data_IF_136562817496
#
_entry.id   IF_136562817496
#
_cell.length_a   1.000
_cell.length_b   1.000
_cell.length_c   1.000
_cell.angle_alpha   90.00
_cell.angle_beta   90.00
_cell.angle_gamma   90.00
#
_symmetry.space_group_name_H-M   'P 1'
#
loop_
_entity.id
_entity.type
_entity.pdbx_description
1 polymer ?
#
# COMPACT_ATOMS: atom_id res chain seq x y z
N UNK A 1 -12.44 -34.95 15.12
CA UNK A 1 -12.19 -33.62 14.64
C UNK A 1 -10.93 -33.09 14.33
N UNK A 2 -10.48 -32.61 12.83
CA UNK A 2 -9.57 -32.81 12.86
C UNK A 2 -9.69 -31.69 10.89
N UNK A 3 -10.80 -31.21 10.97
CA UNK A 3 -10.89 -30.45 9.43
C UNK A 3 -11.01 -29.00 9.51
N UNK A 4 -11.15 -28.26 10.92
CA UNK A 4 -10.87 -26.82 11.02
C UNK A 4 -10.07 -26.03 10.91
N UNK A 5 -8.87 -26.69 11.20
CA UNK A 5 -7.07 -25.65 11.17
C UNK A 5 -7.14 -25.39 9.71
N UNK A 6 -7.61 -26.74 9.18
CA UNK A 6 -6.84 -26.44 7.93
C UNK A 6 -6.69 -25.66 6.75
N UNK A 7 -8.21 -24.41 7.25
CA UNK A 7 -9.27 -23.41 6.11
C UNK A 7 -8.34 -22.26 7.07
N UNK A 8 -7.80 -21.49 8.19
CA UNK A 8 -7.24 -20.46 7.98
C UNK A 8 -6.18 -20.51 8.29
N UNK A 9 -5.39 -21.46 7.79
CA UNK A 9 -4.03 -21.68 7.38
C UNK A 9 -3.71 -21.10 5.89
N UNK A 10 -4.69 -21.50 5.03
CA UNK A 10 -4.86 -21.06 4.00
C UNK A 10 -5.29 -19.99 2.98
N UNK A 11 -6.47 -19.51 3.62
CA UNK A 11 -6.84 -17.87 3.87
C UNK A 11 -5.85 -17.05 4.06
N UNK A 12 -5.27 -17.35 5.30
CA UNK A 12 -4.08 -16.38 5.74
C UNK A 12 -2.62 -16.44 4.42
N UNK A 13 -2.37 -17.38 4.36
CA UNK A 13 -1.03 -17.33 3.47
C UNK A 13 -1.84 -16.66 1.99
N UNK A 14 -3.06 -16.66 1.64
CA UNK A 14 -3.61 -16.34 0.25
C UNK A 14 -3.68 -14.62 0.61
N UNK A 15 -3.96 -14.36 1.23
CA UNK A 15 -4.35 -13.03 1.82
C UNK A 15 -3.03 -12.38 2.30
N UNK A 16 -1.51 -13.15 2.61
CA UNK A 16 -0.51 -11.93 2.91
C UNK A 16 0.46 -11.98 1.64
N UNK A 17 0.04 -13.60 0.73
CA UNK A 17 0.65 -13.21 -1.05
C UNK A 17 -0.42 -11.75 -1.83
N UNK A 18 -1.54 -11.59 -1.32
CA UNK A 18 -2.19 -10.22 -1.71
C UNK A 18 -1.59 -9.04 -0.91
N UNK A 19 -1.48 -8.77 0.03
CA UNK A 19 -0.49 -7.73 0.44
C UNK A 19 0.51 -7.94 -0.06
N UNK A 20 1.42 -8.99 0.18
CA UNK A 20 2.95 -8.76 -0.39
C UNK A 20 2.90 -8.31 -2.26
N UNK A 21 1.66 -8.84 -2.60
CA UNK A 21 1.63 -8.39 -4.84
C UNK A 21 1.55 -7.30 -4.65
N UNK A 22 0.21 -6.85 -3.78
CA UNK A 22 0.35 -5.13 -3.85
C UNK A 22 1.52 -4.52 -3.36
N UNK A 23 1.96 -5.04 -2.59
CA UNK A 23 3.35 -4.39 -2.46
C UNK A 23 4.57 -4.32 -3.34
N UNK A 24 4.82 -5.42 -4.05
CA UNK A 24 5.45 -6.18 -5.29
C UNK A 24 5.39 -4.92 -6.18
N UNK A 25 3.78 -4.68 -6.39
CA UNK A 25 3.20 -4.12 -7.83
C UNK A 25 3.96 -2.65 -7.38
N UNK A 26 3.61 -1.78 -6.36
CA UNK A 26 4.14 -0.62 -5.78
C UNK A 26 5.41 -0.42 -5.89
N UNK A 27 6.45 -1.90 -5.50
CA UNK A 27 8.12 -1.67 -5.65
C UNK A 27 8.48 -1.65 -7.27
N UNK A 28 7.66 -2.58 -8.36
CA UNK A 28 7.93 -2.54 -9.23
C UNK A 28 7.68 -1.14 -10.33
N UNK A 29 6.32 -0.41 -9.55
CA UNK A 29 6.25 0.67 -10.40
C UNK A 29 7.25 2.21 -9.88
N UNK A 30 7.74 2.03 -8.65
CA UNK A 30 8.13 2.99 -8.41
C UNK A 30 9.55 2.58 -9.20
N UNK A 31 10.43 1.79 -8.75
CA UNK A 31 11.73 0.98 -9.58
C UNK A 31 11.44 1.94 -11.23
N UNK A 32 10.53 1.63 -12.16
CA UNK A 32 10.34 2.23 -13.11
C UNK A 32 10.36 3.46 -13.16
N UNK A 33 9.99 4.03 -12.36
CA UNK A 33 9.56 5.93 -12.13
C UNK A 33 10.67 6.18 -11.89
N UNK A 34 11.95 5.51 -10.79
CA UNK A 34 13.22 6.07 -10.92
C UNK A 34 13.81 5.97 -11.50
N UNK A 35 13.85 4.92 -12.31
CA UNK A 35 14.89 4.84 -13.46
C UNK A 35 14.32 5.84 -14.33
N UNK A 36 13.38 5.98 -15.17
CA UNK A 36 12.83 6.85 -16.13
C UNK A 36 12.93 8.36 -15.88
N UNK A 37 13.06 8.61 -14.50
CA UNK A 37 13.41 9.99 -14.07
C UNK A 37 14.74 9.92 -14.03
N UNK A 38 15.69 9.29 -13.63
CA UNK A 38 17.29 8.86 -13.37
C UNK A 38 18.02 9.10 -15.43
N UNK A 39 17.39 8.27 -16.29
CA UNK A 39 17.69 8.37 -17.03
C UNK A 39 17.28 9.03 -18.28
N UNK A 40 16.31 9.61 -18.28
CA UNK A 40 15.72 10.36 -19.66
C UNK A 40 15.60 12.14 -18.61
N UNK A 41 15.99 12.23 -17.41
CA UNK A 41 15.82 13.49 -17.15
C UNK A 41 14.59 14.38 -17.21
N UNK A 42 13.55 13.48 -16.72
CA UNK A 42 12.43 13.96 -17.24
C UNK A 42 11.45 15.06 -16.14
N UNK A 43 12.72 15.48 -15.10
CA UNK A 43 12.29 16.84 -13.71
C UNK A 43 12.21 17.71 -14.80
N UNK A 44 12.11 18.46 -15.77
CA UNK A 44 12.31 19.36 -16.33
C UNK A 44 10.83 19.97 -17.35
N UNK A 45 10.16 18.89 -17.54
CA UNK A 45 8.62 19.48 -18.09
C UNK A 45 7.39 18.69 -17.51
N UNK A 46 7.30 18.64 -16.39
CA UNK A 46 5.76 18.00 -15.86
C UNK A 46 5.33 19.12 -15.32
N UNK A 47 4.18 20.10 -16.13
CA UNK A 47 3.06 21.28 -15.63
C UNK A 47 2.03 20.28 -15.31
N UNK A 48 1.87 18.90 -14.93
CA UNK A 48 0.98 18.91 -14.92
C UNK A 48 0.91 17.11 -13.56
N UNK A 49 0.67 17.15 -12.43
CA UNK A 49 1.44 16.17 -11.55
C UNK A 49 0.80 14.73 -12.21
N UNK A 50 0.14 14.30 -13.13
CA UNK A 50 -0.22 12.78 -13.20
C UNK A 50 0.09 12.23 -14.44
N UNK A 51 1.59 12.52 -14.52
CA UNK A 51 2.20 12.20 -16.23
C UNK A 51 2.30 10.34 -16.19
N UNK A 52 1.63 10.02 -15.29
CA UNK A 52 1.56 8.09 -15.11
C UNK A 52 0.77 7.36 -14.81
N UNK A 53 -0.13 6.56 -15.83
CA UNK A 53 -1.02 6.05 -15.79
C UNK A 53 -0.64 4.56 -15.66
N UNK A 54 -1.54 3.69 -14.52
CA UNK A 54 -1.97 2.65 -14.73
C UNK A 54 -1.73 1.62 -15.67
N UNK A 55 -0.69 1.33 -16.22
CA UNK A 55 -0.99 0.05 -17.66
C UNK A 55 -2.10 -0.74 -17.35
N UNK A 56 -2.66 -1.30 -18.64
CA UNK A 56 -3.56 -2.05 -18.66
C UNK A 56 -3.13 -3.95 -18.27
N UNK A 57 -1.77 -4.08 -17.98
CA UNK A 57 -1.23 -5.23 -17.28
C UNK A 57 -1.16 -5.11 -15.83
N UNK A 58 -1.63 -3.98 -15.13
CA UNK A 58 -2.20 -4.09 -13.81
C UNK A 58 -3.33 -4.62 -13.81
N UNK A 59 -3.95 -4.61 -14.57
CA UNK A 59 -5.31 -5.11 -14.36
C UNK A 59 -5.41 -6.68 -14.53
N UNK A 60 -5.02 -7.30 -15.60
CA UNK A 60 -4.42 -8.57 -15.63
C UNK A 60 -3.71 -9.17 -14.51
N UNK A 61 -3.16 -8.30 -13.38
CA UNK A 61 -2.19 -8.64 -12.08
C UNK A 61 -3.02 -9.16 -11.59
N UNK A 62 -4.49 -8.06 -11.04
CA UNK A 62 -4.78 -7.81 -9.83
C UNK A 62 -6.13 -8.70 -10.23
N UNK A 63 -6.18 -8.79 -11.44
CA UNK A 63 -7.20 -10.31 -11.89
C UNK A 63 -7.02 -11.25 -11.26
N UNK A 64 -5.47 -11.74 -11.40
CA UNK A 64 -4.85 -13.03 -10.92
C UNK A 64 -4.54 -13.18 -9.32
N UNK A 65 -4.23 -12.14 -8.46
CA UNK A 65 -4.16 -11.93 -7.56
C UNK A 65 -5.02 -11.95 -6.55
N UNK A 66 -6.23 -10.94 -6.85
CA UNK A 66 -7.35 -10.94 -6.21
C UNK A 66 -8.64 -11.73 -6.89
N UNK A 67 -8.99 -12.34 -7.45
CA UNK A 67 -9.85 -12.86 -7.88
C UNK A 67 -11.04 -12.95 -7.00
N UNK A 68 -11.28 -12.79 -6.01
CA UNK A 68 -11.95 -13.26 -5.11
C UNK A 68 -12.89 -11.46 -4.40
N UNK A 69 -11.98 -10.19 -5.01
CA UNK A 69 -12.18 -8.95 -4.93
C UNK A 69 -12.28 -8.87 -3.63
N UNK A 70 -11.39 -9.13 -2.80
CA UNK A 70 -10.80 -9.04 -1.72
C UNK A 70 -10.58 -7.11 -0.99
N UNK A 71 -11.06 -6.27 -0.26
CA UNK A 71 -10.89 -5.25 -0.23
C UNK A 71 -9.86 -5.15 0.55
N UNK A 72 -9.17 -3.83 0.15
CA UNK A 72 -7.50 -3.16 0.39
C UNK A 72 -7.64 -2.10 0.61
N UNK A 73 -6.72 -1.44 2.32
CA UNK A 73 -7.40 -0.48 2.39
C UNK A 73 -6.08 -0.04 2.74
N UNK A 74 -5.89 1.55 2.76
CA UNK A 74 -4.39 2.20 2.96
C UNK A 74 -4.73 3.18 3.73
N UNK A 75 -3.92 3.30 4.91
CA UNK A 75 -3.83 4.29 5.59
C UNK A 75 -2.82 5.30 5.89
N UNK A 76 -2.82 6.55 5.39
CA UNK A 76 -1.62 7.40 5.65
C UNK A 76 -1.64 8.11 6.86
N UNK A 77 -0.76 7.77 7.56
CA UNK A 77 -0.72 8.92 9.06
C UNK A 77 -0.27 9.47 8.62
N UNK A 78 0.21 10.19 7.67
CA UNK A 78 0.44 11.85 7.53
C UNK A 78 -0.17 12.65 6.46
N UNK A 79 -0.14 14.00 6.10
CA UNK A 79 -1.36 14.65 5.85
C UNK A 79 -0.55 14.63 4.49
N UNK A 80 -1.89 14.74 2.95
CA UNK A 80 -1.78 14.87 2.14
C UNK A 80 -0.54 15.90 1.24
N UNK A 81 -0.54 16.97 2.48
CA UNK A 81 -0.01 18.12 1.86
C UNK A 81 1.53 17.81 2.05
N UNK A 82 1.44 17.32 3.43
CA UNK A 82 3.14 16.65 3.99
C UNK A 82 4.05 15.34 3.08
N UNK A 83 2.73 14.67 2.60
CA UNK A 83 3.56 13.65 1.34
C UNK A 83 3.99 14.46 0.57
N UNK A 84 3.02 15.89 -0.16
CA UNK A 84 3.64 15.95 -1.35
C UNK A 84 5.07 16.91 -1.27
N UNK A 85 5.12 17.16 -0.33
CA UNK A 85 6.46 17.97 -0.24
C UNK A 85 7.79 17.16 0.14
N UNK A 86 7.48 16.10 0.16
CA UNK A 86 8.90 14.88 -0.32
C UNK A 86 8.39 13.73 -1.35
N UNK A 87 9.27 14.37 -2.49
CA UNK A 87 8.97 13.98 -3.56
C UNK A 87 8.78 12.24 -4.16
N UNK A 88 9.55 11.76 -2.81
CA UNK A 88 9.59 9.81 -2.76
C UNK A 88 7.78 9.96 -2.28
N UNK A 89 7.52 10.43 -1.34
CA UNK A 89 6.26 10.53 -0.30
C UNK A 89 4.85 10.74 -1.88
N UNK A 90 5.07 12.05 -2.19
CA UNK A 90 4.52 11.87 -3.47
C UNK A 90 4.07 11.28 -4.28
N UNK A 91 5.09 10.23 -4.98
CA UNK A 91 4.73 9.19 -5.74
C UNK A 91 4.15 8.48 -5.00
N UNK A 92 4.65 8.02 -3.93
CA UNK A 92 3.74 6.91 -3.44
C UNK A 92 2.29 7.16 -3.15
N UNK A 93 1.88 8.36 -2.54
CA UNK A 93 0.52 8.53 -2.49
C UNK A 93 0.17 8.57 -4.07
N UNK A 94 0.46 9.30 -4.81
CA UNK A 94 -0.31 9.52 -6.34
C UNK A 94 -0.36 7.81 -6.66
N UNK A 95 0.18 7.08 -6.36
CA UNK A 95 -0.06 5.56 -6.76
C UNK A 95 -1.12 5.31 -6.41
N UNK A 96 -0.91 5.34 -4.87
CA UNK A 96 -2.27 5.09 -3.89
C UNK A 96 -3.65 5.33 -4.31
N UNK A 97 -3.92 6.89 -4.97
CA UNK A 97 -4.73 7.42 -5.24
C UNK A 97 -5.10 6.98 -6.65
N UNK A 98 -4.48 6.65 -7.58
CA UNK A 98 -5.10 6.19 -8.89
C UNK A 98 -5.14 4.44 -8.80
N UNK A 99 -4.90 4.02 -7.40
CA UNK A 99 -5.69 2.22 -7.44
C UNK A 99 -7.05 3.01 -6.68
N UNK A 100 -7.03 3.91 -5.80
CA UNK A 100 -8.53 4.38 -5.12
C UNK A 100 -9.24 4.48 -6.38
N UNK A 101 -8.88 5.58 -7.57
CA UNK A 101 -9.82 6.03 -8.50
C UNK A 101 -10.04 5.14 -9.45
N UNK A 102 -9.28 4.15 -9.63
CA UNK A 102 -9.45 2.77 -10.79
C UNK A 102 -9.93 1.32 -10.18
N UNK A 103 -9.64 1.65 -8.84
CA UNK A 103 -10.75 -0.30 -8.36
C UNK A 103 -11.22 -0.02 -7.45
N UNK A 104 -11.96 -0.75 -7.55
CA UNK A 104 -13.46 -0.38 -6.54
C UNK A 104 -13.02 -1.44 -5.16
N UNK A 105 -12.11 -2.41 -4.96
CA UNK A 105 -11.63 -3.07 -3.86
C UNK A 105 -10.60 -2.24 -3.09
N UNK A 106 -9.80 -1.00 -3.47
CA UNK A 106 -9.06 0.03 -3.38
C UNK A 106 -9.78 1.11 -2.42
N UNK A 107 -9.09 1.29 -1.27
CA UNK A 107 -9.54 2.30 -0.51
C UNK A 107 -8.64 3.13 0.28
N UNK A 108 -8.82 4.32 -0.21
CA UNK A 108 -7.24 5.19 0.60
C UNK A 108 -7.80 5.99 1.65
N UNK A 109 -7.42 6.35 2.76
CA UNK A 109 -7.42 7.09 3.85
C UNK A 109 -6.28 7.81 4.70
N UNK A 110 -6.78 9.24 4.83
CA UNK A 110 -5.64 9.78 5.92
C UNK A 110 -5.97 9.54 6.91
N UNK A 111 -5.27 9.51 8.04
CA UNK A 111 -5.21 9.31 9.65
C UNK A 111 -4.49 10.11 10.47
N UNK A 112 -4.90 11.38 11.32
CA UNK A 112 -4.59 11.87 11.86
C UNK A 112 -3.79 11.16 13.22
N UNK A 113 -2.55 10.96 13.53
CA UNK A 113 -1.71 10.13 15.14
C UNK A 113 -2.07 10.74 16.26
N UNK A 114 -2.61 12.16 15.93
CA UNK A 114 -3.19 12.76 17.46
C UNK A 114 -4.11 12.48 17.68
N UNK A 115 -5.32 12.28 16.84
CA UNK A 115 -6.51 12.59 16.14
C UNK A 115 -7.38 11.65 16.11
N UNK A 116 -6.73 10.35 15.55
CA UNK A 116 -7.65 9.07 15.32
C UNK A 116 -6.86 8.07 15.84
N UNK A 117 -6.44 8.16 16.99
CA UNK A 117 -5.31 7.13 17.67
C UNK A 117 -6.38 5.87 18.26
N UNK A 118 -8.22 5.88 18.39
CA UNK A 118 -8.93 5.13 18.25
C UNK A 118 -8.97 4.21 17.42
N UNK A 119 -8.95 4.53 16.27
CA UNK A 119 -8.75 3.66 14.67
C UNK A 119 -7.45 3.29 14.60
N UNK A 120 -6.56 3.80 14.95
CA UNK A 120 -5.37 3.29 14.83
C UNK A 120 -4.78 2.50 15.85
N UNK A 121 -5.46 2.07 17.06
CA UNK A 121 -5.33 1.03 17.79
C UNK A 121 -5.42 -0.21 17.34
N UNK A 122 -6.38 -0.71 16.95
CA UNK A 122 -6.97 -1.84 15.93
C UNK A 122 -5.41 -2.08 15.00
N UNK A 123 -4.49 -1.17 14.85
CA UNK A 123 -3.06 -1.51 13.81
C UNK A 123 -2.09 -1.48 14.67
N UNK A 124 -1.78 -1.48 16.07
CA UNK A 124 -1.01 -1.55 17.28
C UNK A 124 -0.47 -3.13 17.16
N UNK A 125 -0.93 -3.96 16.85
CA UNK A 125 -0.74 -5.25 16.73
C UNK A 125 -0.30 -6.33 15.13
N UNK A 126 0.93 -6.24 15.37
CA UNK A 126 1.39 -6.83 14.30
C UNK A 126 0.93 -9.01 14.15
N UNK A 127 1.37 -9.45 12.82
CA UNK A 127 0.50 -11.05 13.16
C UNK A 127 1.27 -12.40 13.58
N UNK A 128 2.46 -11.23 14.69
CA UNK A 128 3.17 -12.14 15.73
C UNK A 128 2.31 -11.80 17.46
N UNK A 129 1.46 -10.48 17.52
CA UNK A 129 0.90 -9.93 18.42
C UNK A 129 1.83 -8.85 19.23
N UNK A 130 2.78 -8.69 18.66
CA UNK A 130 3.95 -7.67 19.31
C UNK A 130 3.29 -6.12 18.56
N UNK A 131 3.45 -5.40 19.86
CA UNK A 131 3.32 -3.83 19.49
C UNK A 131 3.95 -3.50 18.33
N UNK A 132 3.69 -2.84 17.74
CA UNK A 132 3.88 -1.50 16.60
C UNK A 132 3.53 -0.57 16.67
N UNK A 133 5.22 0.15 16.19
CA UNK A 133 4.87 2.14 16.76
C UNK A 133 4.04 2.09 15.00
N UNK A 134 3.04 3.25 15.74
CA UNK A 134 2.97 4.09 14.13
C UNK A 134 2.61 5.45 14.71
N UNK A 135 3.74 6.36 13.92
CA UNK A 135 3.89 7.64 13.49
C UNK A 135 3.45 8.22 12.42
N UNK A 136 3.65 9.49 12.41
CA UNK A 136 2.96 10.45 11.08
C UNK A 136 3.87 10.08 9.90
N UNK A 137 5.21 9.57 10.32
CA UNK A 137 5.23 8.81 8.89
C UNK A 137 5.23 7.05 8.40
N UNK A 138 4.06 6.78 8.90
CA UNK A 138 3.77 5.56 8.79
C UNK A 138 2.42 5.14 7.59
N UNK A 139 2.63 4.03 6.85
CA UNK A 139 1.85 3.66 5.91
C UNK A 139 1.11 2.37 6.27
N UNK A 140 -0.12 2.03 6.34
CA UNK A 140 -0.77 1.12 7.09
C UNK A 140 -1.55 0.28 5.95
N UNK A 141 -1.16 -0.52 5.25
CA UNK A 141 -1.74 -1.37 4.36
C UNK A 141 -2.57 -2.61 5.20
N UNK A 142 -4.00 -2.63 4.98
CA UNK A 142 -4.82 -3.52 5.30
C UNK A 142 -5.92 -4.38 4.92
N UNK A 143 -6.31 -5.33 4.75
CA UNK A 143 -7.60 -5.65 4.38
C UNK A 143 -8.20 -6.56 5.21
N UNK A 144 -9.26 -6.35 5.23
CA UNK A 144 -10.45 -6.88 6.58
C UNK A 144 -10.88 -8.00 5.73
N UNK A 145 -11.41 -8.39 4.71
CA UNK A 145 -11.38 -9.67 4.14
C UNK A 145 -10.70 -10.52 3.89
N UNK A 146 -9.30 -10.59 4.27
CA UNK A 146 -8.20 -10.89 4.23
C UNK A 146 -8.25 -12.27 5.64
N UNK A 147 -8.32 -11.48 6.67
CA UNK A 147 -7.92 -12.15 8.28
C UNK A 147 -6.91 -12.02 8.47
N UNK A 148 -6.02 -11.02 7.95
CA UNK A 148 -4.67 -10.81 8.30
C UNK A 148 -4.67 -9.34 8.85
N UNK A 149 -3.28 -9.83 9.76
CA UNK A 149 -2.63 -8.43 10.63
C UNK A 149 -2.33 -7.40 9.33
N UNK A 150 -2.77 -5.96 9.52
CA UNK A 150 -2.38 -5.47 9.14
C UNK A 150 -0.80 -4.83 9.12
N UNK A 151 -0.32 -4.43 7.82
CA UNK A 151 0.80 -4.40 7.75
C UNK A 151 1.33 -2.87 8.26
N UNK A 152 2.02 -2.62 8.65
CA UNK A 152 2.21 -1.16 8.94
C UNK A 152 4.05 -1.17 8.58
N UNK A 153 4.17 0.12 8.21
CA UNK A 153 5.66 0.18 7.46
C UNK A 153 6.10 1.70 8.22
N UNK A 154 7.39 2.48 8.05
CA UNK A 154 7.62 3.86 7.70
C UNK A 154 7.16 4.13 6.00
N UNK A 155 7.04 4.92 5.68
CA UNK A 155 7.37 5.69 4.17
C UNK A 155 8.61 5.14 3.80
N UNK A 156 10.07 5.54 4.67
CA UNK A 156 10.90 5.23 3.80
C UNK A 156 11.54 3.62 3.71
N UNK A 157 10.94 3.45 4.73
CA UNK A 157 10.69 1.38 4.83
C UNK A 157 9.92 0.71 3.06
N UNK A 158 8.99 1.05 3.52
CA UNK A 158 7.92 1.15 2.29
C UNK A 158 8.68 1.37 1.00
N UNK A 159 9.59 2.37 0.71
CA UNK A 159 10.02 2.58 -0.60
C UNK A 159 11.24 2.21 -0.82
N UNK A 160 12.62 2.03 0.51
CA UNK A 160 13.43 1.38 0.42
C UNK A 160 13.52 -0.29 -0.32
N UNK A 161 12.43 -1.05 0.71
CA UNK A 161 12.10 -2.09 0.07
C UNK A 161 11.30 -2.35 -1.18
N UNK A 162 10.42 -1.47 -1.41
CA UNK A 162 10.21 -1.22 -3.03
C UNK A 162 11.63 -0.76 -4.20
N UNK A 163 12.93 -1.14 -3.72
CA UNK A 163 13.94 -0.57 -4.70
C UNK A 163 15.07 -1.36 -4.63
N UNK A 164 14.99 -2.36 -3.89
CA UNK A 164 15.86 -3.53 -3.76
C UNK A 164 14.71 -5.01 -4.37
#
# INVERSE_FOLDING_TARGET
MSKLSKRGAGKERESRLLITAVILLFLVLNLLLAYLANTYGWYFLATDPRFYTLSGVTDEYFDRVNPEGKRVEFYFCMSPDELRENNTFARILDTVEQFDERYDFFTLTHLNTYYDYEKLERFSKDAEGNTVEINNQSIIVYSPDAGTAPLVRSLSTFYSEATE
#
